data_IF_618386234068
#
_entry.id   IF_618386234068
#
_cell.length_a   1.000
_cell.length_b   1.000
_cell.length_c   1.000
_cell.angle_alpha   90.00
_cell.angle_beta   90.00
_cell.angle_gamma   90.00
#
_symmetry.space_group_name_H-M   'P 1'
#
loop_
_entity.id
_entity.type
_entity.pdbx_description
1 polymer ?
#
# COMPACT_ATOMS: atom_id res chain seq x y z
N UNK A 1 22.16 -31.50 13.80
CA UNK A 1 22.00 -32.42 12.55
C UNK A 1 21.05 -32.24 11.17
N UNK A 2 19.85 -32.61 11.46
CA UNK A 2 19.49 -32.41 10.38
C UNK A 2 19.05 -30.71 9.89
N UNK A 3 18.98 -29.96 10.70
CA UNK A 3 19.13 -28.62 9.95
C UNK A 3 20.17 -28.17 9.57
N UNK A 4 21.28 -28.64 10.08
CA UNK A 4 22.48 -28.34 9.48
C UNK A 4 22.96 -29.00 8.35
N UNK A 5 22.16 -30.22 8.03
CA UNK A 5 22.58 -31.13 6.80
C UNK A 5 21.37 -29.93 5.60
N UNK A 6 19.99 -29.48 5.88
CA UNK A 6 19.62 -28.39 5.09
C UNK A 6 19.92 -27.47 5.10
N UNK A 7 20.99 -26.53 6.33
CA UNK A 7 21.38 -25.41 5.62
C UNK A 7 22.18 -25.60 5.03
N UNK A 8 23.00 -26.92 4.73
CA UNK A 8 23.96 -27.18 3.56
C UNK A 8 23.87 -27.84 2.19
N UNK A 9 22.82 -27.95 2.30
CA UNK A 9 22.33 -28.13 1.17
C UNK A 9 22.38 -27.41 0.15
N UNK A 10 22.99 -27.70 -1.19
CA UNK A 10 22.69 -26.18 -2.31
C UNK A 10 21.52 -26.85 -3.13
N UNK A 11 20.55 -27.78 -3.13
CA UNK A 11 19.67 -27.99 -3.48
C UNK A 11 18.43 -27.50 -2.64
N UNK A 12 18.44 -27.27 -1.25
CA UNK A 12 17.57 -26.38 -0.77
C UNK A 12 17.45 -25.16 -0.41
N UNK A 13 19.00 -24.63 -0.57
CA UNK A 13 19.42 -23.35 -0.50
C UNK A 13 18.86 -22.57 -1.94
N UNK A 14 18.70 -22.81 -3.24
CA UNK A 14 18.32 -22.51 -4.40
C UNK A 14 17.11 -22.54 -4.35
N UNK A 15 16.05 -23.86 -3.79
CA UNK A 15 14.96 -23.96 -3.87
C UNK A 15 13.82 -23.52 -2.58
N UNK A 16 14.64 -23.02 -1.76
CA UNK A 16 14.20 -22.36 -0.67
C UNK A 16 12.83 -21.53 -0.54
N UNK A 17 11.57 -21.47 -0.39
CA UNK A 17 10.38 -20.29 -0.33
C UNK A 17 10.27 -19.37 0.26
N UNK A 18 11.66 -19.09 1.69
CA UNK A 18 11.69 -18.56 2.54
C UNK A 18 12.29 -17.34 1.87
N UNK A 19 11.14 -15.89 1.82
CA UNK A 19 11.75 -14.99 1.90
C UNK A 19 12.31 -14.19 3.61
N UNK A 20 13.15 -14.05 3.39
CA UNK A 20 13.82 -12.93 4.26
C UNK A 20 13.82 -11.35 4.74
N UNK A 21 13.11 -11.16 5.03
CA UNK A 21 12.44 -9.49 5.14
C UNK A 21 13.78 -8.90 6.71
N UNK A 22 14.34 -8.14 6.13
CA UNK A 22 15.00 -7.79 7.03
C UNK A 22 14.55 -6.83 8.20
N UNK A 23 14.42 -7.32 9.89
CA UNK A 23 14.21 -6.55 10.84
C UNK A 23 14.53 -4.73 10.08
N UNK A 24 13.99 -3.88 9.57
CA UNK A 24 14.07 -2.58 9.78
C UNK A 24 13.17 -2.15 10.76
N UNK A 25 13.87 -1.42 11.11
CA UNK A 25 12.58 -0.65 12.46
C UNK A 25 11.08 -0.25 11.58
N UNK A 26 10.08 -0.22 11.55
CA UNK A 26 9.26 0.35 10.65
C UNK A 26 8.93 1.18 11.42
N UNK A 27 8.84 2.38 10.51
CA UNK A 27 8.80 3.97 10.59
C UNK A 27 7.27 4.16 10.32
N UNK A 28 6.43 4.51 11.27
CA UNK A 28 5.33 5.03 11.35
C UNK A 28 5.06 6.57 11.29
N UNK A 29 4.63 6.15 9.99
CA UNK A 29 4.48 8.01 9.62
C UNK A 29 3.27 8.76 10.83
N UNK A 30 3.92 9.87 11.55
CA UNK A 30 2.77 10.57 12.01
C UNK A 30 1.73 10.91 11.48
N UNK A 31 0.02 10.36 11.94
CA UNK A 31 -0.91 10.86 12.13
C UNK A 31 -1.48 12.12 12.38
N UNK A 32 -1.56 13.11 11.83
CA UNK A 32 -1.64 14.66 12.54
C UNK A 32 -3.28 14.35 12.63
N UNK A 33 -3.61 14.88 10.89
CA UNK A 33 -5.39 14.94 10.75
C UNK A 33 -6.10 14.52 9.53
N UNK A 34 -7.06 14.38 9.13
CA UNK A 34 -7.92 14.20 7.95
C UNK A 34 -6.96 14.50 7.08
N UNK A 35 -6.61 13.92 5.87
CA UNK A 35 -6.41 14.08 4.25
C UNK A 35 -4.69 14.97 4.53
N UNK A 36 -4.01 14.86 5.46
CA UNK A 36 -3.02 15.41 5.73
C UNK A 36 -1.68 14.58 4.76
N UNK A 37 -1.74 13.00 4.72
CA UNK A 37 -1.10 12.25 4.54
C UNK A 37 -1.43 11.31 3.66
N UNK A 38 -1.67 11.37 2.17
CA UNK A 38 -1.91 10.59 1.03
C UNK A 38 -0.30 9.59 0.65
N UNK A 39 -1.35 8.38 0.54
CA UNK A 39 -0.68 7.30 -0.50
C UNK A 39 -0.79 7.03 -1.57
N UNK A 40 -0.12 7.44 -2.89
CA UNK A 40 -0.19 6.79 -4.13
C UNK A 40 -0.10 5.34 -4.38
N UNK A 41 -0.59 5.21 -5.03
CA UNK A 41 0.07 3.63 -6.04
C UNK A 41 -0.77 3.42 -7.18
N UNK A 42 -0.44 2.66 -8.08
CA UNK A 42 -1.42 2.06 -8.95
C UNK A 42 -1.62 0.98 -9.06
N UNK A 43 -2.97 0.23 -9.94
CA UNK A 43 -3.49 -0.92 -10.58
C UNK A 43 -3.49 -1.15 -12.12
N UNK A 44 -2.71 -1.97 -12.66
CA UNK A 44 -2.52 -2.06 -13.64
C UNK A 44 -1.71 -3.42 -14.14
N UNK A 45 -1.77 -3.49 -15.28
CA UNK A 45 -2.71 -3.24 -16.39
C UNK A 45 -3.76 -4.33 -15.83
N UNK A 46 -4.99 -3.68 -16.33
CA UNK A 46 -6.17 -4.17 -16.00
C UNK A 46 -6.77 -5.15 -17.70
N UNK A 47 -7.68 -5.67 -17.76
CA UNK A 47 -8.07 -6.21 -19.15
C UNK A 47 -9.00 -4.50 -19.35
N UNK A 48 -9.16 -4.41 -20.63
CA UNK A 48 -9.79 -3.00 -21.08
C UNK A 48 -10.90 -3.09 -20.99
N UNK A 49 -11.01 -1.86 -20.33
CA UNK A 49 -12.14 -1.80 -19.52
C UNK A 49 -13.01 -0.15 -20.89
N UNK A 50 -14.47 0.35 -20.67
CA UNK A 50 -14.43 0.98 -21.37
C UNK A 50 -13.95 2.54 -21.03
N UNK A 51 -13.91 3.05 -22.44
CA UNK A 51 -12.99 3.99 -22.78
C UNK A 51 -11.86 3.97 -22.81
N UNK A 52 -11.51 2.76 -23.06
CA UNK A 52 -9.94 1.86 -23.01
C UNK A 52 -8.76 2.38 -21.91
N UNK A 53 -9.34 2.17 -20.57
CA UNK A 53 -8.88 2.38 -19.58
C UNK A 53 -8.27 1.25 -19.32
N UNK A 54 -7.10 1.22 -18.74
CA UNK A 54 -6.62 -0.36 -18.69
C UNK A 54 -5.99 -0.27 -17.02
N UNK A 55 -5.72 1.16 -15.88
CA UNK A 55 -4.84 1.26 -14.88
C UNK A 55 -6.31 1.98 -13.80
N UNK A 56 -5.95 2.06 -12.60
CA UNK A 56 -6.33 2.32 -11.59
C UNK A 56 -5.37 3.63 -10.43
N UNK A 57 -5.44 4.38 -10.57
CA UNK A 57 -4.81 5.62 -10.34
C UNK A 57 -5.64 5.52 -8.44
N UNK A 58 -4.79 5.16 -7.85
CA UNK A 58 -5.34 5.14 -6.52
C UNK A 58 -4.63 6.27 -5.12
N UNK A 59 -5.36 6.33 -4.44
CA UNK A 59 -4.79 7.55 -3.06
C UNK A 59 -5.90 7.03 -2.09
N UNK A 60 -5.13 6.71 -0.84
CA UNK A 60 -5.26 6.26 0.28
C UNK A 60 -5.11 7.53 1.73
N UNK A 61 -6.09 8.28 2.59
CA UNK A 61 -5.99 9.26 3.04
C UNK A 61 -5.47 7.78 4.44
N UNK A 62 -3.85 8.11 4.95
CA UNK A 62 -3.32 7.71 6.14
C UNK A 62 -4.16 7.72 7.30
N UNK A 63 -4.78 8.64 7.54
CA UNK A 63 -5.50 8.88 8.75
C UNK A 63 -6.99 8.22 9.09
N UNK A 64 -7.77 9.19 7.80
CA UNK A 64 -9.32 8.31 8.09
C UNK A 64 -9.44 7.07 7.38
N UNK A 65 -8.70 6.56 6.58
CA UNK A 65 -8.38 4.95 5.22
C UNK A 65 -9.21 5.50 4.22
N UNK A 66 -9.89 6.98 3.80
CA UNK A 66 -10.63 6.87 2.58
C UNK A 66 -9.64 6.84 1.38
N UNK A 67 -10.76 6.41 0.52
CA UNK A 67 -9.83 5.54 -0.93
C UNK A 67 -10.48 6.78 -1.83
N UNK A 68 -9.56 7.53 -2.88
CA UNK A 68 -9.81 7.75 -4.31
C UNK A 68 -9.66 6.78 -4.99
N UNK A 69 -10.14 6.48 -6.36
CA UNK A 69 -9.41 6.07 -7.35
C UNK A 69 -10.23 6.51 -8.92
N UNK A 70 -8.77 6.88 -9.33
CA UNK A 70 -9.85 7.29 -11.00
C UNK A 70 -8.97 6.26 -11.94
N UNK A 71 -9.71 5.62 -12.75
CA UNK A 71 -9.51 4.98 -14.41
C UNK A 71 -8.21 6.12 -15.06
N UNK A 72 -7.26 5.27 -15.54
CA UNK A 72 -6.96 5.66 -16.16
C UNK A 72 -6.19 4.93 -17.65
N UNK A 73 -5.99 5.77 -18.79
CA UNK A 73 -5.25 4.78 -19.84
C UNK A 73 -3.81 4.41 -19.72
N UNK A 74 -3.35 5.36 -19.11
CA UNK A 74 -1.83 5.17 -18.74
C UNK A 74 -1.37 6.23 -18.11
N UNK A 75 -0.13 5.60 -17.28
CA UNK A 75 0.42 6.79 -15.95
C UNK A 75 1.27 7.26 -16.88
N UNK A 76 0.99 8.46 -16.64
CA UNK A 76 2.24 9.80 -17.39
C UNK A 76 1.72 11.17 -16.23
N UNK A 77 2.64 11.79 -16.39
CA UNK A 77 2.93 12.74 -15.16
C UNK A 77 1.84 13.73 -14.80
N UNK A 78 0.84 14.06 -16.00
CA UNK A 78 0.04 15.12 -16.00
C UNK A 78 -1.38 14.47 -15.90
N UNK A 79 -1.36 13.14 -16.21
CA UNK A 79 -2.60 12.54 -15.74
C UNK A 79 -1.95 12.27 -13.44
N UNK A 80 -0.87 11.99 -13.16
CA UNK A 80 -0.73 12.34 -11.99
C UNK A 80 -1.13 13.22 -11.47
N UNK A 81 -0.44 14.59 -11.91
CA UNK A 81 -0.84 15.88 -11.57
C UNK A 81 -2.09 16.36 -11.36
N UNK A 82 -3.00 15.96 -12.53
CA UNK A 82 -4.40 15.96 -12.81
C UNK A 82 -4.64 15.58 -11.47
N UNK A 83 -4.40 14.21 -11.07
CA UNK A 83 -5.39 13.98 -9.91
C UNK A 83 -5.37 14.44 -8.45
N UNK A 84 -3.81 14.60 -8.54
CA UNK A 84 -3.41 15.59 -7.06
C UNK A 84 -4.07 16.92 -7.29
N UNK A 85 -4.52 17.34 -8.39
CA UNK A 85 -5.51 18.61 -7.88
C UNK A 85 -6.33 18.30 -7.78
N UNK A 86 -6.92 17.19 -8.55
CA UNK A 86 -8.69 16.74 -8.37
C UNK A 86 -8.96 16.50 -6.52
N UNK A 87 -7.58 15.68 -5.87
CA UNK A 87 -7.55 15.77 -4.38
C UNK A 87 -7.20 17.27 -3.50
N UNK A 88 -6.74 17.71 -3.89
CA UNK A 88 -6.40 18.98 -3.23
C UNK A 88 -7.87 19.98 -3.65
N UNK A 89 -9.08 19.61 -4.35
CA UNK A 89 -9.83 20.57 -4.88
C UNK A 89 -11.00 20.31 -3.96
N UNK A 90 -10.70 18.75 -3.42
CA UNK A 90 -12.22 17.98 -2.86
C UNK A 90 -11.49 17.90 -0.90
N UNK A 91 -10.40 18.21 -1.06
CA UNK A 91 -10.24 17.77 0.53
C UNK A 91 -8.82 18.94 1.24
N UNK A 92 -8.74 19.86 0.56
CA UNK A 92 -7.49 20.73 0.94
C UNK A 92 -5.81 19.98 0.94
N UNK A 93 -5.10 21.19 0.83
CA UNK A 93 -3.63 20.82 0.26
C UNK A 93 -2.83 19.69 1.64
N UNK A 94 -2.83 18.55 1.15
CA UNK A 94 -1.86 17.82 2.35
C UNK A 94 -0.67 17.83 2.38
N UNK A 95 -0.09 17.51 3.30
CA UNK A 95 1.06 17.99 4.16
C UNK A 95 2.20 17.11 3.38
N UNK A 96 2.11 15.63 3.30
CA UNK A 96 2.95 15.09 2.69
C UNK A 96 1.46 13.98 1.64
N UNK A 97 2.69 13.36 0.63
CA UNK A 97 2.17 12.39 -0.35
C UNK A 97 3.54 11.57 -0.68
N UNK A 98 3.09 10.09 0.11
CA UNK A 98 3.83 8.26 -0.23
C UNK A 98 3.30 8.13 -1.24
N UNK A 99 4.62 7.60 -2.30
CA UNK A 99 4.43 7.20 -3.60
C UNK A 99 5.22 6.25 -3.22
N UNK A 100 5.54 5.62 -4.46
CA UNK A 100 6.72 4.67 -4.77
C UNK A 100 7.75 4.97 -5.59
N UNK A 101 8.86 4.75 -5.94
CA UNK A 101 9.79 5.29 -6.43
C UNK A 101 9.58 4.79 -8.22
N UNK A 102 8.07 5.05 -8.62
CA UNK A 102 7.80 4.63 -9.77
C UNK A 102 7.77 5.87 -10.91
N UNK A 103 8.64 5.92 -12.59
CA UNK A 103 9.47 6.60 -12.58
C UNK A 103 8.24 8.01 -12.92
N UNK A 104 6.75 7.21 -12.84
CA UNK A 104 6.03 8.88 -13.71
C UNK A 104 5.69 9.83 -12.18
N UNK A 105 5.91 9.14 -10.76
CA UNK A 105 5.80 10.03 -9.64
C UNK A 105 7.15 10.85 -9.17
N UNK A 106 8.34 10.32 -9.95
CA UNK A 106 9.63 10.83 -9.91
C UNK A 106 10.22 11.88 -11.16
N UNK A 107 8.65 12.58 -11.58
CA UNK A 107 9.12 13.00 -12.59
C UNK A 107 9.42 14.71 -11.88
N UNK A 108 10.41 15.45 -12.51
CA UNK A 108 10.51 16.73 -11.74
C UNK A 108 9.74 17.87 -11.74
N UNK A 109 8.21 17.26 -13.02
CA UNK A 109 6.93 18.42 -12.90
C UNK A 109 6.34 18.27 -11.83
N UNK A 110 6.00 16.80 -11.70
CA UNK A 110 5.24 15.87 -9.84
C UNK A 110 5.30 16.97 -9.16
N UNK A 111 7.17 16.80 -9.01
CA UNK A 111 7.45 17.54 -7.53
C UNK A 111 7.78 19.11 -7.61
N UNK A 112 7.73 19.40 -8.80
CA UNK A 112 7.38 20.94 -8.75
C UNK A 112 5.84 21.46 -8.42
N UNK A 113 5.43 20.83 -9.36
CA UNK A 113 3.81 21.00 -8.81
C UNK A 113 3.47 20.72 -7.22
N UNK A 114 3.83 19.67 -7.03
CA UNK A 114 3.37 19.49 -5.24
C UNK A 114 4.11 20.31 -4.80
N UNK A 115 5.31 20.76 -4.38
CA UNK A 115 6.37 21.60 -3.95
C UNK A 115 6.01 22.97 -3.84
N UNK A 116 5.38 23.26 -5.13
CA UNK A 116 4.12 24.79 -5.64
C UNK A 116 2.78 25.21 -4.89
N UNK A 117 2.33 23.77 -4.22
CA UNK A 117 1.20 23.71 -3.48
C UNK A 117 1.68 23.80 -1.76
N UNK A 118 2.67 23.64 -1.54
CA UNK A 118 3.24 23.33 0.18
C UNK A 118 3.04 22.09 0.01
N UNK A 119 2.94 20.96 -1.20
CA UNK A 119 3.23 19.04 -0.45
C UNK A 119 4.31 18.66 -0.44
N UNK A 120 4.60 17.64 0.54
CA UNK A 120 6.01 16.95 0.27
C UNK A 120 5.59 15.67 -0.37
N UNK A 121 6.54 15.64 -1.51
CA UNK A 121 6.38 13.94 -1.81
C UNK A 121 7.70 13.21 -0.74
N UNK A 122 7.29 12.10 -0.59
CA UNK A 122 7.71 10.77 0.41
C UNK A 122 8.34 10.18 -0.49
N UNK A 123 9.33 9.57 -0.82
CA UNK A 123 9.19 8.08 -1.56
C UNK A 123 9.42 7.31 -0.45
N UNK A 124 8.51 6.04 -0.87
CA UNK A 124 9.05 4.79 -0.13
C UNK A 124 10.39 3.80 -0.74
N UNK A 125 11.28 4.23 -0.21
CA UNK A 125 12.17 3.94 -0.54
C UNK A 125 12.24 2.04 -0.70
N UNK A 126 13.87 1.91 -1.54
CA UNK A 126 13.61 0.47 -1.99
C UNK A 126 13.64 -0.66 -0.95
N UNK A 127 14.58 -0.07 0.19
CA UNK A 127 14.62 -0.49 1.33
C UNK A 127 13.92 -0.26 2.72
N UNK A 128 12.38 0.10 2.14
CA UNK A 128 11.49 0.77 3.04
C UNK A 128 9.65 0.49 2.57
N UNK A 129 9.91 -0.73 1.71
CA UNK A 129 8.21 -0.77 0.84
C UNK A 129 7.29 -0.66 1.86
N UNK A 130 7.56 -1.08 2.95
CA UNK A 130 6.18 -0.41 3.60
C UNK A 130 5.44 0.78 4.20
N UNK A 131 6.16 1.71 3.80
CA UNK A 131 5.78 2.99 3.99
C UNK A 131 4.83 3.34 3.28
N UNK A 132 4.80 2.72 1.78
CA UNK A 132 3.10 2.43 1.20
C UNK A 132 2.37 1.27 1.02
N UNK A 133 2.82 0.22 1.95
CA UNK A 133 1.63 -0.71 2.40
C UNK A 133 0.10 -0.47 2.38
N UNK A 134 -0.17 0.79 2.90
CA UNK A 134 -1.45 1.01 3.12
C UNK A 134 -1.82 1.30 1.60
N UNK A 135 -1.21 1.86 0.71
CA UNK A 135 -1.96 2.25 -0.77
C UNK A 135 -1.98 0.66 -1.40
N UNK A 136 -1.10 -0.18 -1.71
CA UNK A 136 -0.79 -1.64 -2.03
C UNK A 136 -2.32 -2.75 -1.36
N UNK A 137 -2.26 -2.17 0.41
CA UNK A 137 -3.33 -2.94 0.69
C UNK A 137 -4.43 -1.92 0.05
N UNK A 138 -5.04 -0.97 0.27
CA UNK A 138 -6.15 -0.88 -1.02
C UNK A 138 -6.68 -1.20 -2.21
N UNK A 139 -5.43 -1.26 -2.85
CA UNK A 139 -5.06 -1.82 -4.75
C UNK A 139 -5.48 -3.32 -4.04
N UNK A 140 -4.99 -4.36 -2.61
CA UNK A 140 -5.77 -5.46 -3.30
C UNK A 140 -7.08 -5.38 -2.52
N UNK A 141 -7.57 -4.41 -1.70
CA UNK A 141 -9.15 -4.56 -1.31
C UNK A 141 -10.32 -4.18 -2.81
N UNK A 142 -9.96 -3.31 -3.37
CA UNK A 142 -10.29 -2.85 -4.63
C UNK A 142 -10.18 -3.99 -5.77
N UNK A 143 -9.20 -4.88 -5.73
CA UNK A 143 -9.40 -5.94 -6.77
C UNK A 143 -10.15 -7.07 -6.06
N UNK A 144 -10.49 -7.28 -5.08
CA UNK A 144 -11.33 -8.80 -4.09
C UNK A 144 -12.33 -8.02 -4.08
N UNK A 145 -13.22 -6.64 -4.13
CA UNK A 145 -14.35 -6.33 -4.24
C UNK A 145 -14.46 -5.94 -5.97
N UNK A 146 -13.88 -6.18 -6.78
CA UNK A 146 -13.71 -5.81 -8.18
C UNK A 146 -14.17 -7.18 -8.91
N UNK A 147 -13.28 -8.32 -8.45
CA UNK A 147 -13.52 -9.98 -8.45
C UNK A 147 -14.43 -10.33 -8.72
N UNK A 148 -15.90 -10.51 -7.62
CA UNK A 148 -16.93 -11.20 -7.40
C UNK A 148 -18.02 -10.34 -8.33
N UNK A 149 -18.07 -8.99 -8.59
CA UNK A 149 -19.18 -8.30 -9.13
C UNK A 149 -18.80 -8.25 -10.81
N UNK A 150 -17.74 -9.23 -11.52
CA UNK A 150 -17.37 -9.41 -12.70
C UNK A 150 -17.64 -10.37 -13.21
N UNK A 151 -18.34 -11.23 -12.26
CA UNK A 151 -18.88 -12.94 -12.44
C UNK A 151 -20.73 -12.08 -12.90
N UNK A 152 -21.03 -12.43 -14.04
CA UNK A 152 -22.19 -12.07 -14.25
C UNK A 152 -22.68 -13.25 -14.89
N UNK A 153 -24.25 -13.72 -14.78
CA UNK A 153 -24.72 -15.10 -15.06
C UNK A 153 -23.78 -16.20 -15.22
N UNK A 154 -22.60 -16.12 -14.64
CA UNK A 154 -21.18 -16.96 -15.11
C UNK A 154 -20.94 -16.79 -16.07
N UNK A 155 -20.76 -15.62 -16.41
CA UNK A 155 -19.75 -14.89 -17.57
C UNK A 155 -18.95 -13.86 -16.90
N UNK A 156 -17.89 -13.94 -17.32
CA UNK A 156 -16.92 -12.88 -16.67
C UNK A 156 -16.95 -12.01 -17.53
N UNK A 157 -17.03 -11.03 -16.99
CA UNK A 157 -17.42 -9.32 -17.86
C UNK A 157 -16.13 -8.62 -17.57
N UNK A 158 -14.71 -9.09 -17.35
CA UNK A 158 -13.55 -8.20 -17.06
C UNK A 158 -13.63 -6.77 -17.26
N UNK A 159 -13.82 -6.82 -18.21
CA UNK A 159 -14.10 -5.42 -18.74
C UNK A 159 -15.14 -4.25 -18.16
N UNK A 160 -15.84 -5.01 -17.74
CA UNK A 160 -16.50 -4.08 -16.58
C UNK A 160 -16.17 -3.25 -15.41
N UNK A 161 -15.06 -3.67 -15.19
CA UNK A 161 -14.40 -2.76 -13.91
C UNK A 161 -14.80 -1.40 -13.94
N UNK A 162 -15.23 -0.78 -14.60
CA UNK A 162 -14.72 0.65 -14.77
C UNK A 162 -16.33 1.29 -13.83
N UNK A 163 -16.98 0.26 -14.24
CA UNK A 163 -18.70 0.08 -14.03
C UNK A 163 -18.83 0.07 -12.92
N UNK A 164 -18.16 -1.01 -11.85
CA UNK A 164 -18.23 -1.29 -10.99
C UNK A 164 -17.52 -0.97 -9.83
N UNK A 165 -16.51 0.20 -10.39
CA UNK A 165 -15.33 0.51 -9.35
C UNK A 165 -16.37 1.22 -8.43
N UNK A 166 -16.31 2.40 -8.58
CA UNK A 166 -17.81 3.34 -7.89
C UNK A 166 -18.19 2.19 -6.71
N UNK A 167 -18.81 1.00 -6.85
CA UNK A 167 -19.63 0.38 -5.99
C UNK A 167 -19.10 -0.22 -4.79
N UNK A 168 -17.31 -0.40 -5.60
CA UNK A 168 -16.54 -1.02 -4.55
C UNK A 168 -16.09 -0.02 -3.73
N UNK A 169 -15.99 1.32 -4.17
CA UNK A 169 -15.45 2.28 -3.68
C UNK A 169 -16.43 3.16 -2.60
N UNK A 170 -17.52 2.96 -2.44
CA UNK A 170 -18.61 3.11 -1.93
C UNK A 170 -18.76 2.03 -0.87
N UNK A 171 -18.61 0.22 -1.07
CA UNK A 171 -18.63 -0.19 -0.13
C UNK A 171 -17.31 -0.63 0.85
N UNK A 172 -16.04 -0.03 0.48
CA UNK A 172 -14.72 0.68 1.02
C UNK A 172 -14.68 1.35 2.13
N UNK A 173 -15.25 3.01 1.68
CA UNK A 173 -16.01 3.71 2.21
C UNK A 173 -16.74 3.81 3.57
N UNK A 174 -17.89 2.46 3.43
CA UNK A 174 -19.35 2.60 4.29
C UNK A 174 -18.85 1.16 5.28
N UNK A 175 -17.72 0.35 4.69
CA UNK A 175 -17.34 -0.25 5.59
C UNK A 175 -16.25 -0.52 7.01
N UNK A 176 -16.62 -0.27 8.42
CA UNK A 176 -15.61 -0.13 9.31
C UNK A 176 -14.38 -0.60 9.09
N UNK A 177 -13.57 0.26 9.15
CA UNK A 177 -11.62 -0.42 9.06
C UNK A 177 -11.30 -0.77 10.47
N UNK A 178 -10.72 -2.30 10.34
CA UNK A 178 -10.43 -2.83 11.65
C UNK A 178 -9.11 -1.50 12.58
N UNK A 179 -8.40 -0.99 12.07
CA UNK A 179 -7.61 -0.50 12.49
C UNK A 179 -8.01 0.94 13.03
N UNK A 180 -9.15 1.47 12.58
CA UNK A 180 -9.48 2.40 13.05
C UNK A 180 -10.52 2.17 14.25
N UNK A 181 -11.48 1.01 13.70
CA UNK A 181 -12.70 0.67 14.34
C UNK A 181 -13.92 1.68 14.23
N UNK A 182 -13.46 2.63 13.11
CA UNK A 182 -15.22 3.46 11.83
C UNK A 182 -14.75 3.16 11.05
N UNK A 183 -15.72 3.15 10.15
CA UNK A 183 -16.08 3.62 8.66
C UNK A 183 -14.94 4.85 8.13
N UNK A 184 -14.56 4.70 7.19
CA UNK A 184 -13.96 5.93 6.52
C UNK A 184 -14.76 7.00 6.27
N UNK A 185 -16.23 6.79 5.80
CA UNK A 185 -17.01 7.64 5.79
C UNK A 185 -17.18 8.70 6.87
N UNK A 186 -17.54 8.06 7.89
CA UNK A 186 -17.91 8.76 9.48
C UNK A 186 -16.39 9.68 9.89
N UNK A 187 -15.39 8.97 9.72
CA UNK A 187 -13.89 9.70 10.25
C UNK A 187 -14.27 11.17 9.34
N UNK A 188 -14.47 10.94 7.83
CA UNK A 188 -14.73 12.46 7.03
C UNK A 188 -15.99 12.94 7.47
N UNK A 189 -17.29 12.60 8.02
CA UNK A 189 -18.37 13.52 7.50
C UNK A 189 -19.01 13.55 9.23
N UNK A 190 -17.98 12.72 10.19
CA UNK A 190 -19.15 13.02 11.16
C UNK A 190 -20.18 12.53 11.60
N UNK A 191 -20.99 11.85 10.38
CA UNK A 191 -22.08 10.38 10.52
C UNK A 191 -21.65 9.16 9.23
N UNK A 192 -22.36 8.93 9.80
CA UNK A 192 -22.89 7.31 8.67
C UNK A 192 -23.68 7.56 7.77
N UNK A 193 -22.94 7.50 6.66
CA UNK A 193 -23.84 6.97 5.27
C UNK A 193 -25.20 6.10 5.63
N UNK A 194 -26.24 7.12 4.93
CA UNK A 194 -27.68 5.91 4.26
C UNK A 194 -27.01 4.89 3.83
N UNK A 195 -27.04 3.82 3.66
CA UNK A 195 -27.50 2.71 3.27
C UNK A 195 -28.59 2.38 2.11
N UNK A 196 -28.58 1.59 0.81
CA UNK A 196 -30.02 1.62 0.75
C UNK A 196 -31.08 0.72 1.17
N UNK A 197 -30.18 -0.16 1.88
CA UNK A 197 -30.52 -0.76 3.12
C UNK A 197 -31.60 -0.08 3.97
N UNK A 198 -30.98 0.45 4.38
CA UNK A 198 -31.56 1.98 5.08
C UNK A 198 -33.28 2.25 4.80
N UNK A 199 -32.99 2.48 3.87
CA UNK A 199 -34.28 3.17 2.82
C UNK A 199 -35.06 1.97 3.06
N UNK A 200 -34.78 0.42 2.36
CA UNK A 200 -34.96 -0.90 1.97
C UNK A 200 -36.33 -1.33 3.35
N UNK A 201 -35.77 -1.21 4.32
CA UNK A 201 -36.32 -1.24 6.01
C UNK A 201 -36.28 -0.24 6.66
N UNK A 202 -36.85 0.49 6.38
CA UNK A 202 -37.56 2.15 6.79
C UNK A 202 -36.45 1.96 8.34
N UNK A 203 -35.27 1.93 8.36
CA UNK A 203 -34.45 2.66 9.60
C UNK A 203 -34.88 3.46 10.40
N UNK A 204 -35.11 3.69 11.53
CA UNK A 204 -35.47 4.31 12.43
C UNK A 204 -35.12 6.38 12.41
N UNK A 205 -33.33 6.41 11.66
CA UNK A 205 -33.34 7.62 11.68
C UNK A 205 -33.80 7.78 9.58
N UNK A 206 -34.41 7.49 9.25
CA UNK A 206 -34.78 7.29 8.17
C UNK A 206 -36.13 7.95 7.86
N UNK A 207 -36.82 7.38 9.20
CA UNK A 207 -38.63 7.54 9.28
C UNK A 207 -38.58 8.47 10.08
N UNK A 208 -37.87 8.91 10.85
CA UNK A 208 -38.28 9.87 11.85
C UNK A 208 -37.25 11.42 11.87
N UNK A 209 -36.61 11.40 10.59
CA UNK A 209 -36.29 12.51 10.31
C UNK A 209 -37.13 14.22 10.68
N UNK A 210 -36.33 14.73 11.55
CA UNK A 210 -37.21 15.67 12.31
C UNK A 210 -35.49 17.45 11.59
N UNK A 211 -35.88 17.61 11.19
CA UNK A 211 -35.26 19.36 10.71
C UNK A 211 -33.92 19.79 11.99
N UNK A 212 -35.01 20.22 12.94
CA UNK A 212 -34.71 20.50 13.93
C UNK A 212 -33.89 20.01 15.33
N UNK A 213 -34.26 18.82 15.11
CA UNK A 213 -33.39 17.68 16.05
C UNK A 213 -32.19 17.42 15.07
N UNK A 214 -32.21 16.87 13.17
CA UNK A 214 -31.14 17.40 13.24
C UNK A 214 -30.10 18.05 13.40
N UNK A 215 -30.47 19.83 13.19
CA UNK A 215 -29.39 20.52 13.31
C UNK A 215 -28.82 20.40 14.52
N UNK A 216 -29.67 20.41 15.54
CA UNK A 216 -29.08 20.10 17.55
C UNK A 216 -28.23 18.46 17.15
N UNK A 217 -28.37 17.71 16.76
CA UNK A 217 -27.69 16.75 16.39
C UNK A 217 -26.45 16.67 15.95
N UNK A 218 -26.46 17.80 14.40
CA UNK A 218 -24.68 18.31 13.75
C UNK A 218 -24.39 18.68 15.14
N UNK A 219 -24.58 19.76 15.62
CA UNK A 219 -23.95 20.41 16.67
C UNK A 219 -23.14 19.87 17.70
N UNK A 220 -24.24 18.44 18.48
CA UNK A 220 -23.19 17.29 19.32
C UNK A 220 -22.65 16.36 18.66
N UNK A 221 -22.58 16.23 17.15
CA UNK A 221 -21.89 15.56 16.61
C UNK A 221 -20.51 15.92 16.15
N UNK A 222 -20.16 17.19 15.97
CA UNK A 222 -18.56 18.06 15.96
C UNK A 222 -17.98 18.04 16.71
N UNK A 223 -18.26 17.83 18.01
CA UNK A 223 -17.37 18.01 19.65
C UNK A 223 -17.26 15.98 19.73
N UNK A 224 -18.79 15.72 19.30
CA UNK A 224 -17.81 14.38 19.07
C UNK A 224 -17.25 13.43 18.02
N UNK A 225 -16.81 14.34 16.74
CA UNK A 225 -16.19 14.03 15.93
C UNK A 225 -14.84 13.84 15.86
N UNK A 226 -14.52 14.83 16.97
CA UNK A 226 -12.98 14.93 17.18
C UNK A 226 -12.61 14.32 18.36
N UNK A 227 -13.16 13.59 19.37
CA UNK A 227 -13.05 12.31 20.52
C UNK A 227 -12.97 10.79 19.81
N UNK A 228 -13.77 11.11 18.79
CA UNK A 228 -13.77 9.85 18.03
C UNK A 228 -12.70 9.57 16.83
N UNK A 229 -12.22 11.08 15.87
CA UNK A 229 -10.90 10.91 15.29
C UNK A 229 -9.74 10.52 16.32
N UNK A 230 -9.47 11.31 17.66
CA UNK A 230 -8.57 10.58 18.65
C UNK A 230 -8.62 9.22 18.69
N UNK A 231 -9.92 8.89 19.26
CA UNK A 231 -9.95 7.27 19.72
C UNK A 231 -9.01 6.71 18.38
N UNK A 232 -9.85 6.88 17.08
CA UNK A 232 -9.34 6.18 15.61
C UNK A 232 -8.07 5.86 15.74
N UNK A 233 -7.39 7.37 16.01
CA UNK A 233 -6.11 7.74 16.15
C UNK A 233 -5.11 6.57 17.15
N UNK A 234 -5.55 6.72 18.20
CA UNK A 234 -5.18 5.69 19.60
C UNK A 234 -5.01 4.66 18.71
N UNK A 235 -6.24 3.78 18.15
CA UNK A 235 -6.77 2.27 18.05
C UNK A 235 -5.68 2.29 16.94
N UNK A 236 -5.58 3.27 16.12
CA UNK A 236 -4.56 2.99 14.72
C UNK A 236 -2.90 2.72 14.99
N UNK A 237 -2.62 3.45 15.90
CA UNK A 237 -1.53 3.65 16.81
C UNK A 237 -1.00 2.16 17.31
N UNK A 238 -2.03 1.64 18.30
CA UNK A 238 -2.25 0.33 18.99
C UNK A 238 -2.13 -0.59 17.63
N UNK A 239 -2.87 -0.60 17.07
CA UNK A 239 -2.52 -2.00 15.53
C UNK A 239 -1.39 -1.80 15.05
N UNK A 240 -0.61 -0.61 14.91
CA UNK A 240 0.94 -0.53 14.26
C UNK A 240 1.70 -1.11 14.92
N UNK A 241 1.75 -0.42 16.67
CA UNK A 241 2.56 -1.17 17.79
C UNK A 241 2.48 -2.90 17.31
N UNK A 242 1.17 -3.67 17.71
CA UNK A 242 1.01 -4.70 17.55
C UNK A 242 1.65 -5.51 15.98
N UNK A 243 1.34 -4.71 15.02
CA UNK A 243 1.75 -4.93 13.62
C UNK A 243 3.64 -5.14 14.25
N UNK A 244 4.14 -4.24 14.60
CA UNK A 244 5.82 -4.13 14.62
C UNK A 244 6.04 -5.13 15.99
N UNK A 245 5.03 -5.47 16.52
CA UNK A 245 5.74 -6.66 17.54
C UNK A 245 5.51 -7.86 17.03
N UNK A 246 4.91 -8.21 16.28
CA UNK A 246 4.69 -9.36 15.25
C UNK A 246 5.44 -9.57 14.75
N UNK A 247 5.82 -8.08 13.85
CA UNK A 247 7.22 -8.63 12.86
C UNK A 247 8.57 -8.37 13.81
N UNK A 248 8.88 -7.68 15.09
CA UNK A 248 10.03 -8.28 15.78
C UNK A 248 10.44 -9.78 16.32
N UNK A 249 9.01 -10.04 16.56
CA UNK A 249 8.87 -11.92 17.08
C UNK A 249 9.47 -12.74 16.04
N UNK A 250 8.82 -12.31 14.78
CA UNK A 250 8.16 -13.50 13.50
C UNK A 250 9.95 -13.26 12.65
N UNK A 251 9.95 -12.26 12.63
CA UNK A 251 11.68 -11.71 11.48
C UNK A 251 12.48 -11.20 12.62
N UNK A 252 13.61 -12.37 12.41
CA UNK A 252 14.92 -12.43 12.88
C UNK A 252 15.75 -11.33 11.73
N UNK A 253 16.35 -10.12 12.47
CA UNK A 253 17.29 -9.57 11.67
C UNK A 253 18.33 -9.82 10.67
N UNK A 254 18.91 -10.34 9.45
CA UNK A 254 19.94 -10.66 9.48
C UNK A 254 20.65 -9.19 8.59
N UNK A 255 21.67 -9.00 9.31
CA UNK A 255 22.78 -8.50 8.40
C UNK A 255 24.14 -9.29 8.27
N UNK A 256 24.45 -8.89 6.83
CA UNK A 256 25.09 -9.50 5.95
C UNK A 256 26.36 -8.37 6.61
N UNK A 257 27.97 -9.14 6.31
CA UNK A 257 29.22 -8.26 6.55
C UNK A 257 29.50 -8.86 5.02
N UNK A 258 30.72 -7.63 4.43
CA UNK A 258 31.78 -7.56 3.95
C UNK A 258 32.19 -9.40 3.54
N UNK A 259 32.47 -9.95 2.82
CA UNK A 259 32.98 -10.99 2.25
C UNK A 259 32.07 -12.26 2.41
N UNK A 260 30.64 -12.04 2.70
CA UNK A 260 29.69 -13.31 3.02
C UNK A 260 28.98 -13.61 1.68
N UNK A 261 29.15 -15.17 1.68
CA UNK A 261 28.51 -15.16 0.63
C UNK A 261 26.68 -14.96 0.66
N UNK A 262 26.59 -15.12 -0.72
CA UNK A 262 24.85 -14.76 -0.56
C UNK A 262 24.38 -15.02 -1.65
N UNK A 263 23.04 -16.02 -2.29
CA UNK A 263 22.15 -16.02 -3.04
C UNK A 263 21.36 -15.02 -2.52
N UNK A 264 21.15 -14.79 -4.31
CA UNK A 264 20.14 -13.52 -4.72
C UNK A 264 18.74 -14.03 -5.17
N UNK A 265 17.67 -13.52 -5.52
CA UNK A 265 16.41 -14.03 -5.79
C UNK A 265 16.57 -13.78 -6.98
N UNK A 266 15.91 -14.73 -7.86
CA UNK A 266 16.13 -14.74 -9.33
C UNK A 266 14.70 -13.99 -9.64
N UNK A 267 14.86 -13.02 -10.13
CA UNK A 267 13.44 -12.05 -10.99
C UNK A 267 13.13 -12.14 -12.27
N UNK A 268 14.25 -12.99 -12.89
CA UNK A 268 13.69 -13.80 -14.57
C UNK A 268 13.46 -14.80 -14.14
N UNK A 269 13.19 -16.11 -14.02
CA UNK A 269 12.50 -17.23 -13.60
C UNK A 269 12.15 -18.16 -14.79
N UNK A 270 12.87 -18.36 -15.80
CA UNK A 270 12.12 -18.94 -17.29
C UNK A 270 11.40 -20.23 -16.72
N UNK A 271 11.22 -20.53 -16.25
CA UNK A 271 9.80 -21.44 -15.54
C UNK A 271 9.76 -21.82 -14.31
N UNK A 272 8.52 -22.76 -13.97
CA UNK A 272 7.70 -22.78 -12.52
C UNK A 272 8.98 -23.79 -12.01
N UNK A 273 9.93 -24.35 -12.74
CA UNK A 273 10.93 -25.74 -12.31
C UNK A 273 11.97 -24.81 -11.95
N UNK A 274 12.31 -23.59 -12.18
CA UNK A 274 13.49 -22.95 -11.61
C UNK A 274 13.89 -22.62 -10.47
N UNK A 275 15.16 -22.73 -10.07
CA UNK A 275 15.95 -22.18 -8.70
C UNK A 275 15.09 -20.95 -8.59
N UNK A 276 14.76 -20.36 -7.42
CA UNK A 276 13.87 -19.05 -6.87
C UNK A 276 15.27 -18.37 -6.34
N UNK A 277 16.27 -18.64 -6.48
CA UNK A 277 18.00 -17.98 -6.10
C UNK A 277 18.74 -18.35 -6.89
N UNK A 278 19.86 -17.31 -7.52
CA UNK A 278 20.86 -17.97 -8.04
C UNK A 278 21.84 -17.33 -7.18
N UNK A 279 23.39 -17.37 -7.99
CA UNK A 279 24.64 -17.36 -6.86
C UNK A 279 25.38 -18.37 -6.85
N UNK A 280 26.02 -18.71 -5.85
CA UNK A 280 26.79 -17.73 -4.70
C UNK A 280 27.21 -16.10 -5.45
N UNK A 281 26.56 -14.74 -4.38
CA UNK A 281 27.56 -13.62 -4.85
C UNK A 281 28.06 -13.51 -3.10
N UNK A 282 29.51 -12.24 -3.84
CA UNK A 282 29.96 -12.05 -2.11
C UNK A 282 29.27 -10.58 -2.12
N UNK A 283 29.53 -10.62 -0.77
CA UNK A 283 28.84 -9.03 -0.55
C UNK A 283 30.06 -8.43 0.08
N UNK A 284 30.47 -6.75 -0.92
CA UNK A 284 31.31 -6.16 -0.78
C UNK A 284 31.63 -4.99 -0.67
N UNK A 285 30.38 -4.40 -0.27
CA UNK A 285 30.03 -3.26 0.87
C UNK A 285 28.45 -3.27 1.24
N UNK A 286 28.77 -2.92 2.87
CA UNK A 286 27.43 -2.87 3.23
C UNK A 286 27.09 -1.23 3.16
N UNK A 287 25.91 -1.32 2.55
CA UNK A 287 25.29 0.62 2.37
C UNK A 287 24.15 0.23 3.46
N UNK A 288 24.14 2.03 3.88
CA UNK A 288 22.88 2.05 4.75
C UNK A 288 21.75 2.20 3.74
N UNK A 289 21.18 1.64 5.53
CA UNK A 289 19.64 0.66 4.88
C UNK A 289 19.20 -0.43 5.00
N UNK A 290 20.18 -1.14 5.02
CA UNK A 290 20.09 -2.95 4.97
C UNK A 290 20.01 -2.87 3.01
N UNK A 291 20.85 -2.24 2.61
CA UNK A 291 21.63 -2.51 0.94
C UNK A 291 22.74 -2.76 1.15
N UNK A 292 23.12 -3.73 -0.02
CA UNK A 292 24.51 -4.32 0.09
C UNK A 292 25.13 -4.00 -1.52
N UNK A 293 26.73 -3.96 -2.00
CA UNK A 293 26.90 -4.35 -3.39
C UNK A 293 27.41 -5.52 -3.37
N UNK A 294 26.90 -6.21 -4.45
CA UNK A 294 27.29 -7.72 -4.43
C UNK A 294 28.42 -7.61 -5.74
N UNK A 295 29.47 -9.01 -5.27
CA UNK A 295 30.20 -9.34 -7.00
C UNK A 295 29.89 -10.90 -7.33
N UNK A 296 29.66 -10.76 -8.32
CA UNK A 296 29.01 -12.31 -8.81
C UNK A 296 30.52 -12.58 -9.28
N UNK A 297 30.74 -14.07 -8.52
CA UNK A 297 32.07 -15.09 -8.57
C UNK A 297 32.14 -15.53 -9.46
N UNK A 298 30.85 -15.90 -10.47
CA UNK A 298 31.13 -16.88 -11.81
C UNK A 298 31.25 -16.21 -12.60
N UNK A 299 31.08 -14.88 -12.49
CA UNK A 299 31.02 -14.22 -14.04
C UNK A 299 32.13 -13.33 -13.84
N UNK A 300 32.98 -12.99 -12.53
CA UNK A 300 33.76 -12.01 -11.76
C UNK A 300 33.43 -10.37 -12.19
N UNK A 301 32.57 -10.20 -12.09
CA UNK A 301 32.35 -8.74 -12.52
C UNK A 301 31.20 -8.08 -10.90
N UNK A 302 31.22 -7.02 -10.83
CA UNK A 302 30.99 -6.49 -9.82
C UNK A 302 29.01 -5.94 -10.01
N UNK A 303 28.29 -6.53 -9.84
CA UNK A 303 27.08 -6.30 -9.73
C UNK A 303 26.63 -4.46 -10.01
N UNK A 304 25.88 -3.68 -10.46
CA UNK A 304 26.19 -2.61 -11.29
C UNK A 304 24.87 -1.58 -10.37
N UNK A 305 23.79 -2.41 -9.66
CA UNK A 305 23.36 -2.27 -8.77
C UNK A 305 23.43 -2.67 -7.35
N UNK A 306 23.15 -1.87 -6.42
CA UNK A 306 22.78 -2.37 -4.61
C UNK A 306 21.60 -3.40 -4.48
N UNK A 307 21.91 -4.45 -3.75
CA UNK A 307 20.42 -4.81 -3.45
C UNK A 307 20.17 -4.92 -2.10
N UNK A 308 18.85 -5.17 -1.47
CA UNK A 308 18.12 -5.46 -0.77
C UNK A 308 18.62 -6.75 0.10
N UNK A 309 18.53 -6.41 1.90
CA UNK A 309 18.83 -8.01 2.26
C UNK A 309 17.04 -8.52 2.28
N UNK A 310 16.33 -8.26 1.44
CA UNK A 310 15.29 -8.85 1.49
C UNK A 310 15.53 -9.56 0.61
N UNK A 311 16.12 -9.31 -0.63
CA UNK A 311 16.06 -10.12 -1.76
C UNK A 311 17.49 -11.00 -1.74
N UNK A 312 18.17 -10.88 -0.70
CA UNK A 312 19.41 -11.56 -0.37
C UNK A 312 19.04 -12.93 0.48
N UNK A 313 19.60 -14.14 0.86
CA UNK A 313 19.98 -14.96 1.93
C UNK A 313 21.35 -15.41 1.79
N UNK A 314 21.13 -15.69 3.26
CA UNK A 314 23.36 -16.62 3.31
C UNK A 314 23.18 -18.17 2.73
N UNK A 315 24.17 -17.74 1.66
CA UNK A 315 24.98 -19.32 1.53
C UNK A 315 26.18 -19.99 2.11
N UNK A 316 25.93 -21.12 2.49
CA UNK A 316 26.40 -22.06 3.42
C UNK A 316 26.90 -22.73 2.52
N UNK A 317 28.83 -22.75 2.72
CA UNK A 317 29.26 -23.92 1.86
C UNK A 317 29.41 -25.51 3.26
#
# INVERSE_FOLDING_TARGET
MAKEIVDKCEGCQFYSNMLHKPASALKTIPLIWPFAVWGLDMVGPLRTGRSGFTHVLVAVDKFTKWIEAKPIKSLDTGTAVSFIRELIFRYGVPHSIITDNGSNFDSEEFRTFCNSQGTRVDYASVAHPQSNGQAERANGLILKGLKPRLMRDLKHAAGAWVDELPSVLWGLRTTPNRSTGRTPFFLVYGDEAVLPSDLLHNAPRVEIYNEAEAEQARQDAVDLLEEEREMALIRSTIYQQDLRRFHARNVRGRAFQEGYLVLRVDQHKPHKLAPSWEGPFIVTKVLHNGAYRLYNVEHNIDEPRAWNAELLRPFYT
#
